data_IF_513760645391
#
_entry.id   IF_513760645391
#
_cell.length_a   1.000
_cell.length_b   1.000
_cell.length_c   1.000
_cell.angle_alpha   90.00
_cell.angle_beta   90.00
_cell.angle_gamma   90.00
#
_symmetry.space_group_name_H-M   'P 1'
#
loop_
_entity.id
_entity.type
_entity.pdbx_description
1 polymer ?
#
# COMPACT_ATOMS: atom_id res chain seq x y z
N UNK A 1 2.90 34.37 11.32
CA UNK A 1 3.55 33.81 12.36
C UNK A 1 2.73 31.73 12.31
N UNK A 2 4.24 31.36 11.93
CA UNK A 2 4.32 29.89 11.23
C UNK A 2 4.40 29.61 12.44
N UNK A 3 3.23 28.76 12.62
CA UNK A 3 3.00 27.53 13.44
C UNK A 3 4.06 26.39 13.51
N UNK A 4 5.22 26.30 14.70
CA UNK A 4 5.92 25.48 14.63
C UNK A 4 5.77 24.21 14.37
N UNK A 5 6.59 23.72 13.18
CA UNK A 5 5.71 22.39 12.49
C UNK A 5 6.37 21.15 13.52
N UNK A 6 4.97 20.47 13.92
CA UNK A 6 4.93 19.44 14.66
C UNK A 6 5.57 18.38 13.53
N UNK A 7 7.14 17.35 14.20
CA UNK A 7 7.42 16.87 13.43
C UNK A 7 6.34 15.36 13.62
N UNK A 8 6.20 14.91 12.47
CA UNK A 8 5.51 13.50 12.97
C UNK A 8 6.38 12.58 13.42
N UNK A 9 6.42 12.13 14.62
CA UNK A 9 7.35 11.17 15.05
C UNK A 9 6.98 9.26 14.61
N UNK A 10 6.14 9.12 14.09
CA UNK A 10 5.85 7.72 13.52
C UNK A 10 4.96 8.40 11.80
N UNK A 11 5.18 7.44 10.67
CA UNK A 11 4.43 7.52 10.14
C UNK A 11 3.25 7.45 9.52
N UNK A 12 2.88 6.57 10.28
CA UNK A 12 0.88 6.09 10.43
C UNK A 12 0.26 7.67 10.82
N UNK A 13 1.29 8.29 11.77
CA UNK A 13 0.64 9.72 12.30
C UNK A 13 -0.13 10.71 11.32
N UNK A 14 0.93 10.29 9.87
CA UNK A 14 0.21 11.35 8.62
C UNK A 14 -0.60 10.95 8.23
N UNK A 15 -1.68 11.87 7.69
CA UNK A 15 -2.53 11.85 7.23
C UNK A 15 -2.76 11.59 5.68
N UNK A 16 -1.54 11.57 4.76
CA UNK A 16 -1.19 10.70 3.91
C UNK A 16 -1.33 9.08 4.31
N UNK A 17 -0.23 9.00 4.75
CA UNK A 17 -0.61 7.10 5.47
C UNK A 17 -1.95 6.55 6.05
N UNK A 18 -2.63 6.91 6.00
CA UNK A 18 -4.17 7.04 6.37
C UNK A 18 -4.92 7.03 5.61
N UNK A 19 -4.88 7.58 4.46
CA UNK A 19 -5.48 7.42 3.15
C UNK A 19 -4.87 6.88 2.32
N UNK A 20 -3.56 6.76 2.08
CA UNK A 20 -3.31 5.52 1.23
C UNK A 20 -3.66 4.19 1.81
N UNK A 21 -3.30 4.27 3.37
CA UNK A 21 -4.14 2.75 3.80
C UNK A 21 -5.24 2.48 3.67
N UNK A 22 -6.02 3.25 3.38
CA UNK A 22 -7.52 3.23 3.44
C UNK A 22 -8.19 2.88 1.65
N UNK A 23 -7.04 3.35 0.74
CA UNK A 23 -7.33 3.35 -0.75
C UNK A 23 -6.89 1.75 -1.04
N UNK A 24 -5.58 1.14 -0.16
CA UNK A 24 -5.10 -0.21 -0.16
C UNK A 24 -6.13 -1.03 0.30
N UNK A 25 -7.07 -1.13 1.17
CA UNK A 25 -7.79 -1.82 1.49
C UNK A 25 -8.82 -2.26 0.39
N UNK A 26 -9.50 -1.05 -0.17
CA UNK A 26 -10.16 -0.92 -0.92
C UNK A 26 -10.16 -1.52 -2.44
N UNK A 27 -8.61 -1.56 -2.63
CA UNK A 27 -7.81 -2.52 -3.75
C UNK A 27 -8.17 -3.55 -3.44
N UNK A 28 -7.10 -3.95 -2.25
CA UNK A 28 -7.32 -5.42 -1.81
C UNK A 28 -8.96 -5.82 -1.66
N UNK A 29 -9.92 -5.34 -1.31
CA UNK A 29 -11.12 -5.65 -1.04
C UNK A 29 -12.26 -6.44 -2.26
N UNK A 30 -11.28 -5.13 -3.79
CA UNK A 30 -11.80 -5.11 -5.24
C UNK A 30 -11.20 -6.43 -5.80
N UNK A 31 -10.16 -6.89 -5.37
CA UNK A 31 -9.26 -8.12 -6.05
C UNK A 31 -9.84 -9.35 -5.31
N UNK A 32 -10.24 -9.10 -4.30
CA UNK A 32 -10.97 -10.58 -4.13
C UNK A 32 -12.16 -10.96 -4.76
N UNK A 33 -13.06 -9.98 -5.53
CA UNK A 33 -13.79 -10.17 -6.49
C UNK A 33 -13.48 -10.94 -7.53
N UNK A 34 -12.28 -10.75 -7.44
CA UNK A 34 -11.04 -11.27 -9.11
C UNK A 34 -11.68 -12.83 -9.49
N UNK A 35 -11.88 -13.24 -10.61
CA UNK A 35 -12.30 -14.62 -11.02
C UNK A 35 -11.00 -15.27 -10.37
N UNK A 36 -10.54 -16.72 -10.01
CA UNK A 36 -9.87 -17.25 -9.33
C UNK A 36 -8.59 -17.64 -10.52
N UNK A 37 -8.55 -17.25 -11.24
CA UNK A 37 -7.65 -17.56 -12.33
C UNK A 37 -6.78 -16.07 -12.49
N UNK A 38 -7.15 -14.87 -12.25
CA UNK A 38 -6.46 -13.91 -12.11
C UNK A 38 -5.28 -13.28 -10.67
N UNK A 39 -6.09 -13.81 -9.92
CA UNK A 39 -5.71 -13.77 -8.14
C UNK A 39 -4.28 -14.58 -8.41
N UNK A 40 -4.03 -15.88 -9.14
CA UNK A 40 -2.54 -16.57 -8.90
C UNK A 40 -1.98 -15.75 -9.70
N UNK A 41 -2.27 -15.09 -11.03
CA UNK A 41 -1.22 -14.27 -11.85
C UNK A 41 -0.79 -13.11 -11.38
N UNK A 42 -1.87 -12.14 -10.55
CA UNK A 42 -1.49 -10.97 -9.66
C UNK A 42 -0.67 -10.73 -8.75
N UNK A 43 -1.13 -12.21 -7.89
CA UNK A 43 -0.31 -12.11 -6.81
C UNK A 43 1.46 -12.64 -6.97
N UNK A 44 1.45 -13.13 -8.10
CA UNK A 44 2.63 -14.01 -8.97
C UNK A 44 3.54 -12.55 -9.26
N UNK A 45 3.07 -12.08 -9.85
CA UNK A 45 3.26 -10.54 -10.65
C UNK A 45 4.06 -9.81 -9.15
N UNK A 46 2.68 -9.72 -8.12
CA UNK A 46 3.25 -8.53 -6.77
C UNK A 46 4.66 -9.20 -6.58
N UNK A 47 4.82 -10.65 -5.96
CA UNK A 47 5.37 -11.41 -5.41
C UNK A 47 6.78 -11.10 -6.20
N UNK A 48 6.59 -11.44 -7.73
CA UNK A 48 8.41 -10.50 -8.13
C UNK A 48 8.67 -9.49 -8.64
N UNK A 49 7.89 -8.42 -8.38
CA UNK A 49 8.00 -7.20 -7.95
C UNK A 49 9.09 -6.78 -6.81
N UNK A 50 8.58 -7.75 -5.74
CA UNK A 50 8.68 -7.51 -4.11
C UNK A 50 10.16 -7.76 -4.32
N UNK A 51 10.19 -9.08 -4.55
CA UNK A 51 11.87 -10.55 -4.93
C UNK A 51 12.50 -9.11 -5.39
N UNK A 52 12.37 -8.79 -6.72
CA UNK A 52 13.22 -7.60 -7.06
C UNK A 52 13.81 -6.24 -6.70
N UNK A 53 12.92 -5.49 -5.62
CA UNK A 53 13.05 -4.34 -4.84
C UNK A 53 13.85 -5.33 -3.39
N UNK A 54 14.17 -6.25 -2.73
CA UNK A 54 14.93 -6.79 -1.90
C UNK A 54 16.08 -7.17 -2.44
N UNK A 55 16.30 -6.75 -3.63
CA UNK A 55 17.99 -7.25 -4.05
C UNK A 55 18.64 -6.45 -4.47
N UNK A 56 18.08 -4.92 -4.19
CA UNK A 56 18.75 -3.96 -4.41
C UNK A 56 19.72 -3.25 -3.53
#
# INVERSE_FOLDING_TARGET
MEKPGRYVERARDLEVYRRAYAVSLEVHRATLAFPKIEQYALADQLRRSSDLCQLG
#
